data_IF_712393913016
#
_entry.id   IF_712393913016
#
_cell.length_a   1.000
_cell.length_b   1.000
_cell.length_c   1.000
_cell.angle_alpha   90.00
_cell.angle_beta   90.00
_cell.angle_gamma   90.00
#
_symmetry.space_group_name_H-M   'P 1'
#
loop_
_entity.id
_entity.type
_entity.pdbx_description
1 polymer ?
#
# COMPACT_ATOMS: atom_id res chain seq x y z
N UNK A 1 -12.18 -39.63 28.78
CA UNK A 1 -12.38 -38.01 28.43
C UNK A 1 -11.05 -37.87 27.26
N UNK A 2 -11.30 -37.57 26.03
CA UNK A 2 -10.05 -37.51 25.20
C UNK A 2 -10.14 -36.23 24.95
N UNK A 3 -8.70 -35.55 25.71
CA UNK A 3 -8.25 -33.81 25.19
C UNK A 3 -8.01 -34.03 23.78
N UNK A 4 -8.58 -34.03 22.76
CA UNK A 4 -7.92 -34.37 21.32
C UNK A 4 -8.27 -33.08 20.34
N UNK A 5 -9.19 -32.18 21.15
CA UNK A 5 -9.79 -31.23 20.27
C UNK A 5 -8.89 -29.78 20.08
N UNK A 6 -8.32 -29.77 21.03
CA UNK A 6 -7.49 -27.92 20.90
C UNK A 6 -6.44 -27.80 20.32
N UNK A 7 -5.60 -29.26 20.16
CA UNK A 7 -3.74 -29.15 19.63
C UNK A 7 -4.38 -28.92 17.73
N UNK A 8 -5.36 -29.52 17.07
CA UNK A 8 -5.36 -29.14 15.82
C UNK A 8 -6.19 -27.98 15.39
N UNK A 9 -6.78 -27.03 15.94
CA UNK A 9 -7.46 -25.94 15.76
C UNK A 9 -6.34 -24.93 15.77
N UNK A 10 -5.19 -25.11 16.41
CA UNK A 10 -4.12 -23.87 16.74
C UNK A 10 -2.94 -23.94 15.73
N UNK A 11 -3.10 -25.64 14.76
CA UNK A 11 -1.86 -25.68 13.92
C UNK A 11 -2.95 -25.27 12.53
N UNK A 12 -4.18 -24.74 12.48
CA UNK A 12 -4.40 -24.71 11.15
C UNK A 12 -4.52 -22.86 11.36
N UNK A 13 -4.21 -22.05 12.41
CA UNK A 13 -4.28 -20.74 12.64
C UNK A 13 -2.86 -20.37 11.96
N UNK A 14 -2.00 -21.10 11.74
CA UNK A 14 -0.63 -20.71 11.33
C UNK A 14 -0.29 -20.81 9.73
N UNK A 15 -1.18 -21.58 9.68
CA UNK A 15 -1.10 -21.98 7.71
C UNK A 15 -1.06 -20.22 7.33
N UNK A 16 -2.79 -19.54 7.75
CA UNK A 16 -2.87 -18.46 6.65
C UNK A 16 -2.56 -17.37 7.34
N UNK A 17 -1.59 -17.17 8.36
CA UNK A 17 -0.63 -15.78 8.39
C UNK A 17 0.58 -15.93 7.46
N UNK A 18 1.05 -17.14 6.99
CA UNK A 18 2.34 -16.75 6.01
C UNK A 18 2.05 -16.67 4.40
N UNK A 19 0.70 -16.58 3.97
CA UNK A 19 0.34 -15.78 2.61
C UNK A 19 0.25 -14.22 2.45
N UNK A 20 0.48 -13.36 3.88
CA UNK A 20 0.06 -12.11 3.81
C UNK A 20 1.26 -11.36 3.88
N UNK A 21 2.57 -11.78 3.99
CA UNK A 21 3.45 -11.35 3.77
C UNK A 21 4.26 -11.54 2.81
N UNK A 22 4.06 -12.26 1.92
CA UNK A 22 4.84 -12.66 0.76
C UNK A 22 5.59 -11.39 0.22
N UNK A 23 7.02 -11.30 0.37
CA UNK A 23 7.68 -10.58 -0.92
C UNK A 23 7.67 -11.10 -2.21
N UNK A 24 8.02 -11.77 -2.35
CA UNK A 24 7.53 -12.57 -3.87
C UNK A 24 6.72 -12.76 -4.32
N UNK A 25 5.50 -12.30 -5.62
CA UNK A 25 4.37 -12.42 -5.91
C UNK A 25 4.67 -13.66 -6.67
N UNK A 26 5.76 -14.10 -7.46
CA UNK A 26 6.42 -14.74 -8.29
C UNK A 26 5.16 -13.98 -9.89
N UNK A 27 5.43 -14.47 -11.39
CA UNK A 27 5.41 -14.31 -11.81
C UNK A 27 4.29 -13.18 -12.32
N UNK A 28 2.90 -13.37 -11.18
CA UNK A 28 2.25 -12.13 -11.35
C UNK A 28 2.07 -10.64 -10.74
N UNK A 29 3.71 -10.28 -10.81
CA UNK A 29 3.76 -9.09 -10.69
C UNK A 29 3.36 -7.86 -11.98
N UNK A 30 2.13 -7.35 -11.41
CA UNK A 30 1.71 -6.25 -12.58
C UNK A 30 2.69 -5.27 -12.89
N UNK A 31 2.62 -5.34 -14.58
CA UNK A 31 3.70 -4.84 -15.69
C UNK A 31 2.70 -4.27 -16.46
N UNK A 32 1.12 -3.68 -15.89
CA UNK A 32 0.19 -2.76 -16.29
C UNK A 32 -0.63 -2.09 -15.21
N UNK A 33 -1.28 -1.36 -15.62
CA UNK A 33 -2.26 -0.41 -14.88
C UNK A 33 -3.84 -1.80 -14.05
N UNK A 34 -4.01 -1.70 -13.13
CA UNK A 34 -5.19 -2.38 -12.89
C UNK A 34 -6.13 -2.47 -14.03
N UNK A 35 -6.93 -3.23 -15.06
CA UNK A 35 -7.47 -3.37 -15.70
C UNK A 35 -8.93 -2.48 -15.15
N UNK A 36 -9.71 -3.17 -14.09
CA UNK A 36 -11.06 -2.48 -13.52
C UNK A 36 -11.00 -2.77 -11.87
N UNK A 37 -11.69 -2.19 -11.22
CA UNK A 37 -11.63 -2.52 -9.62
C UNK A 37 -11.88 -3.90 -9.33
N UNK A 38 -12.42 -4.94 -10.42
CA UNK A 38 -12.65 -6.00 -10.30
C UNK A 38 -11.27 -6.74 -10.77
N UNK A 39 -10.34 -6.34 -11.04
CA UNK A 39 -8.83 -6.97 -10.98
C UNK A 39 -8.10 -8.17 -10.13
N UNK A 40 -7.82 -9.26 -10.79
CA UNK A 40 -7.82 -10.59 -9.54
C UNK A 40 -6.43 -10.32 -9.35
N UNK A 41 -5.57 -9.43 -9.76
CA UNK A 41 -4.08 -8.99 -9.29
C UNK A 41 -4.33 -8.35 -7.89
N UNK A 42 -5.50 -7.59 -7.50
CA UNK A 42 -5.65 -6.57 -6.76
C UNK A 42 -5.26 -7.59 -5.09
N UNK A 43 -5.49 -8.43 -4.85
CA UNK A 43 -5.87 -9.22 -3.76
C UNK A 43 -4.23 -9.24 -3.25
N UNK A 44 -3.78 -9.79 -4.18
CA UNK A 44 -1.71 -10.09 -3.75
C UNK A 44 -1.03 -8.87 -3.44
N UNK A 45 -1.73 -7.57 -3.50
CA UNK A 45 -1.55 -6.22 -2.89
C UNK A 45 -2.13 -5.51 -1.80
N UNK A 46 -3.50 -5.03 -2.23
CA UNK A 46 -4.18 -4.89 -1.18
C UNK A 46 -4.40 -5.61 0.53
N UNK A 47 -4.47 -7.19 0.29
CA UNK A 47 -4.33 -7.92 1.30
C UNK A 47 -3.19 -8.54 1.86
N UNK A 48 -1.98 -7.93 1.13
CA UNK A 48 -0.69 -7.96 1.94
C UNK A 48 0.13 -7.43 2.58
N UNK A 49 0.31 -7.57 3.83
CA UNK A 49 1.15 -6.83 4.68
C UNK A 49 2.07 -6.33 4.48
N UNK A 50 3.23 -7.28 3.47
CA UNK A 50 4.38 -6.50 3.24
C UNK A 50 4.18 -5.52 1.96
N UNK A 51 3.57 -5.59 1.14
CA UNK A 51 3.19 -5.05 -0.15
C UNK A 51 2.49 -3.95 0.28
N UNK A 52 1.68 -3.70 1.23
CA UNK A 52 1.05 -2.29 1.79
C UNK A 52 2.31 -1.50 2.57
N UNK A 53 3.07 -2.38 3.11
CA UNK A 53 4.35 -1.77 3.87
C UNK A 53 4.93 -1.28 2.90
N UNK A 54 5.22 -2.21 1.88
CA UNK A 54 5.86 -1.42 0.76
C UNK A 54 5.74 0.05 0.32
N UNK A 55 4.40 0.02 0.24
CA UNK A 55 3.49 1.48 -0.39
C UNK A 55 3.42 2.64 0.82
N UNK A 56 3.67 1.96 1.73
CA UNK A 56 4.12 3.38 2.97
C UNK A 56 5.39 3.84 2.97
N UNK A 57 6.15 3.03 2.16
CA UNK A 57 7.59 3.64 2.15
C UNK A 57 7.59 4.51 0.85
N UNK A 58 7.30 4.34 -0.09
CA UNK A 58 6.98 4.84 -1.46
C UNK A 58 6.22 6.03 -1.54
N UNK A 59 5.17 5.91 -0.71
CA UNK A 59 4.46 7.05 -0.40
C UNK A 59 5.23 8.07 0.37
N UNK A 60 6.29 7.81 1.16
CA UNK A 60 7.26 8.25 1.24
C UNK A 60 8.22 9.27 0.84
N UNK A 61 8.70 8.51 0.08
CA UNK A 61 10.05 8.22 -1.35
C UNK A 61 10.09 9.16 -2.13
N UNK A 62 8.62 8.66 -2.71
CA UNK A 62 8.12 9.97 -4.03
C UNK A 62 7.20 11.12 -3.51
N UNK A 63 7.61 11.63 -2.20
CA UNK A 63 7.12 12.93 -2.06
C UNK A 63 5.42 12.97 -1.52
N UNK A 64 4.88 11.98 -1.70
CA UNK A 64 3.44 12.06 -1.71
C UNK A 64 2.78 12.70 -0.28
N UNK A 65 3.82 12.71 1.08
CA UNK A 65 3.79 13.43 2.77
C UNK A 65 4.03 14.80 2.32
N UNK A 66 4.66 15.13 1.41
CA UNK A 66 5.30 16.85 1.24
C UNK A 66 3.73 17.59 1.37
N UNK A 67 2.66 16.91 0.47
CA UNK A 67 1.28 17.61 0.28
C UNK A 67 0.65 17.06 1.06
N UNK A 68 0.62 15.68 1.72
CA UNK A 68 -0.50 15.35 2.14
C UNK A 68 -0.01 14.90 3.56
N UNK A 69 1.11 15.32 4.26
CA UNK A 69 1.81 14.93 5.26
C UNK A 69 1.99 13.44 5.66
N UNK A 70 2.49 13.09 6.65
CA UNK A 70 2.83 11.51 7.15
C UNK A 70 1.50 10.53 7.49
N UNK A 71 0.62 11.36 8.08
CA UNK A 71 -0.29 10.70 8.37
C UNK A 71 -1.58 10.80 7.58
N UNK A 72 -1.14 12.11 6.26
CA UNK A 72 -2.63 12.09 5.63
C UNK A 72 -3.36 12.76 5.55
N UNK A 73 -3.56 13.56 6.44
CA UNK A 73 -4.88 14.70 6.79
C UNK A 73 -4.84 16.09 5.93
N UNK A 74 -3.41 15.95 4.97
CA UNK A 74 -2.81 17.08 4.50
C UNK A 74 -3.67 17.72 3.25
N UNK A 75 -3.38 18.10 2.11
CA UNK A 75 -4.37 18.79 1.48
C UNK A 75 -5.37 18.29 0.69
N UNK A 76 -5.81 16.75 0.72
CA UNK A 76 -6.76 15.85 1.12
C UNK A 76 -6.56 15.03 2.40
N UNK A 77 -7.28 14.74 2.77
CA UNK A 77 -7.14 13.57 4.40
C UNK A 77 -7.69 12.44 3.38
N UNK A 78 -6.37 11.70 3.04
CA UNK A 78 -6.41 10.43 2.38
C UNK A 78 -7.07 9.27 3.48
N UNK A 79 -7.41 10.06 4.93
CA UNK A 79 -7.55 8.78 5.91
C UNK A 79 -8.86 8.75 6.51
N UNK A 80 -9.58 9.87 6.10
CA UNK A 80 -11.31 9.92 6.87
C UNK A 80 -11.73 9.06 5.67
N UNK A 81 -11.51 8.27 4.27
CA UNK A 81 -12.40 7.18 3.59
C UNK A 81 -13.60 7.81 2.90
N UNK A 82 -13.23 9.72 2.59
CA UNK A 82 -14.03 10.41 1.65
C UNK A 82 -13.48 10.65 0.63
N UNK A 83 -13.64 9.84 -0.49
CA UNK A 83 -13.07 9.87 -2.02
C UNK A 83 -14.04 10.45 -2.89
N UNK A 84 -12.84 11.62 -3.62
CA UNK A 84 -14.21 12.62 -4.77
C UNK A 84 -13.95 11.69 -5.99
N UNK A 85 -12.90 10.84 -6.16
CA UNK A 85 -12.01 10.54 -7.23
C UNK A 85 -12.79 8.90 -7.78
N UNK A 86 -13.66 8.37 -6.75
CA UNK A 86 -13.65 6.65 -6.59
C UNK A 86 -12.89 6.21 -5.87
N UNK A 87 -13.39 5.23 -4.71
CA UNK A 87 -12.82 4.22 -4.09
C UNK A 87 -12.04 2.97 -4.20
N UNK A 88 -12.15 2.75 -5.41
CA UNK A 88 -11.90 1.31 -5.73
C UNK A 88 -10.45 1.44 -6.29
N UNK A 89 -9.44 0.44 -6.34
CA UNK A 89 -8.45 -0.18 -6.21
C UNK A 89 -7.59 0.58 -7.71
N UNK A 90 -8.50 0.64 -9.02
CA UNK A 90 -8.37 0.96 -10.28
C UNK A 90 -8.47 2.58 -10.27
N UNK A 91 -9.73 3.25 -9.46
CA UNK A 91 -9.80 4.38 -9.46
C UNK A 91 -8.91 5.24 -8.93
N UNK A 92 -8.26 4.51 -7.22
CA UNK A 92 -7.06 5.11 -6.52
C UNK A 92 -5.58 5.31 -7.12
N UNK A 93 -5.71 4.26 -7.80
CA UNK A 93 -4.28 4.22 -8.76
C UNK A 93 -4.41 4.79 -9.99
N UNK A 94 -5.47 5.29 -10.52
CA UNK A 94 -5.99 6.06 -11.42
C UNK A 94 -5.37 7.51 -11.42
N UNK A 95 -5.91 8.10 -10.07
CA UNK A 95 -6.10 9.35 -9.56
C UNK A 95 -4.90 9.69 -9.02
N UNK A 96 -3.76 8.76 -8.53
CA UNK A 96 -2.46 8.30 -8.01
C UNK A 96 -1.16 9.05 -9.99
N UNK A 97 -1.40 8.05 -10.29
CA UNK A 97 -0.77 7.92 -11.61
C UNK A 97 -0.82 9.16 -12.51
N UNK A 98 -2.35 9.97 -12.49
CA UNK A 98 -2.55 11.51 -13.05
C UNK A 98 -2.06 12.54 -12.05
N UNK A 99 -1.01 12.03 -11.61
CA UNK A 99 -0.46 13.44 -10.52
C UNK A 99 -0.04 14.70 -11.33
N UNK A 100 -0.65 15.38 -10.30
CA UNK A 100 0.00 16.56 -10.88
C UNK A 100 0.35 17.96 -9.02
N UNK A 101 1.28 18.85 -8.89
CA UNK A 101 1.82 19.28 -11.03
C UNK A 101 2.82 18.30 -11.72
N UNK A 102 3.41 17.96 -12.69
CA UNK A 102 4.26 17.57 -13.34
C UNK A 102 5.64 16.64 -12.18
N UNK A 103 6.15 16.02 -12.53
CA UNK A 103 4.93 14.65 -13.40
C UNK A 103 4.36 13.59 -13.43
N UNK A 104 3.46 13.47 -13.75
CA UNK A 104 2.90 12.19 -13.91
C UNK A 104 2.93 11.33 -13.21
N UNK A 105 2.89 10.70 -12.10
CA UNK A 105 3.45 9.39 -11.65
C UNK A 105 3.01 8.27 -12.27
N UNK A 106 2.21 8.36 -13.20
CA UNK A 106 2.03 7.39 -14.08
C UNK A 106 3.66 6.92 -14.98
N UNK A 107 4.45 7.75 -15.29
CA UNK A 107 5.64 7.63 -16.05
C UNK A 107 6.87 7.50 -15.37
N UNK A 108 6.83 7.73 -13.79
CA UNK A 108 8.05 8.48 -13.47
C UNK A 108 7.82 6.97 -12.68
N UNK A 109 7.33 6.43 -11.96
CA UNK A 109 6.77 5.29 -11.07
C UNK A 109 6.94 4.16 -11.33
N UNK A 110 7.92 3.22 -11.17
CA UNK A 110 7.31 1.32 -11.94
C UNK A 110 5.88 1.16 -11.31
N UNK A 111 5.48 -0.05 -12.05
CA UNK A 111 3.93 0.45 -12.00
C UNK A 111 3.38 -0.63 -11.00
N UNK A 112 4.51 -1.62 -10.37
CA UNK A 112 4.28 -2.27 -9.41
C UNK A 112 4.66 -1.69 -7.92
N UNK A 113 5.44 -0.49 -8.25
CA UNK A 113 5.65 0.34 -7.14
C UNK A 113 4.19 1.48 -6.95
N UNK A 114 3.40 1.32 -8.01
CA UNK A 114 2.28 2.05 -8.03
C UNK A 114 1.13 1.21 -7.69
N UNK A 115 1.62 0.16 -7.37
CA UNK A 115 0.06 -0.89 -7.14
C UNK A 115 0.23 -1.18 -5.60
N UNK A 116 1.86 -0.82 -5.35
CA UNK A 116 1.76 -0.95 -3.41
C UNK A 116 1.30 0.25 -3.20
N UNK A 117 2.01 1.54 -3.26
CA UNK A 117 1.34 2.80 -2.89
C UNK A 117 0.01 2.60 -3.32
N UNK A 118 -0.70 2.41 -3.96
CA UNK A 118 -2.13 2.42 -4.37
C UNK A 118 -2.45 1.47 -3.23
N UNK A 119 -2.35 0.12 -2.85
CA UNK A 119 -2.72 -0.51 -1.39
C UNK A 119 -2.62 -0.01 -0.49
N UNK A 120 -1.26 0.54 -0.46
CA UNK A 120 -1.27 1.98 0.77
C UNK A 120 -2.54 3.01 1.26
N UNK A 121 -2.69 3.75 0.25
CA UNK A 121 -3.27 4.82 0.38
C UNK A 121 -4.85 4.42 0.59
N UNK A 122 -4.99 3.25 0.04
CA UNK A 122 -6.73 2.13 0.44
C UNK A 122 -6.70 2.09 1.82
N UNK A 123 -5.59 1.47 2.43
CA UNK A 123 -5.43 1.04 3.74
C UNK A 123 -5.41 2.36 4.96
N UNK A 124 -4.94 3.50 4.43
CA UNK A 124 -4.92 4.41 5.19
C UNK A 124 -6.01 4.53 6.29
N UNK A 125 -7.56 4.48 5.79
CA UNK A 125 -8.61 4.69 6.85
C UNK A 125 -9.03 3.92 7.76
N UNK A 126 -8.27 2.54 7.77
CA UNK A 126 -7.88 1.60 8.74
C UNK A 126 -6.91 1.75 9.94
N UNK A 127 -5.95 2.93 9.49
CA UNK A 127 -4.71 2.97 10.31
C UNK A 127 -5.48 4.01 11.50
N UNK A 128 -5.48 3.54 12.54
CA UNK A 128 -5.47 4.13 14.07
C UNK A 128 -4.24 4.88 14.47
N UNK A 129 -4.39 6.00 14.84
CA UNK A 129 -3.21 7.27 15.46
C UNK A 129 -1.74 6.66 15.44
N UNK A 130 -2.31 5.26 16.17
CA UNK A 130 -0.73 4.15 17.02
C UNK A 130 0.21 3.69 15.69
N UNK A 131 -1.09 3.41 14.96
CA UNK A 131 -0.55 2.19 13.87
C UNK A 131 0.08 3.41 12.86
N UNK A 132 -0.35 4.43 12.53
CA UNK A 132 0.26 5.66 11.67
C UNK A 132 1.34 6.56 12.19
N UNK A 133 1.63 6.44 13.66
CA UNK A 133 2.92 7.24 14.18
C UNK A 133 3.69 6.19 14.05
N UNK A 134 3.38 4.76 14.17
CA UNK A 134 4.74 3.74 14.56
C UNK A 134 5.29 3.55 12.97
N UNK A 135 4.53 3.69 11.77
CA UNK A 135 5.12 3.76 10.02
C UNK A 135 5.87 5.24 10.19
N UNK A 136 5.50 6.39 10.32
CA UNK A 136 6.10 7.42 10.46
C UNK A 136 7.76 7.02 11.24
N UNK A 137 7.66 6.46 12.46
CA UNK A 137 8.79 6.65 13.15
C UNK A 137 9.74 5.71 12.23
N UNK A 138 8.90 4.57 11.88
CA UNK A 138 10.23 3.59 11.19
C UNK A 138 11.03 4.09 9.93
N UNK A 139 10.07 5.30 9.36
CA UNK A 139 10.15 5.66 8.14
C UNK A 139 11.48 6.99 7.68
N UNK A 140 11.71 7.43 9.60
CA UNK A 140 12.33 8.78 9.69
C UNK A 140 14.06 8.36 9.03
N UNK A 141 14.65 7.85 9.12
CA UNK A 141 15.39 6.70 8.43
C UNK A 141 15.87 6.83 7.19
N UNK A 142 14.78 6.87 6.36
CA UNK A 142 14.80 6.18 5.07
C UNK A 142 14.79 7.61 3.89
N UNK A 143 15.15 7.56 2.50
CA UNK A 143 14.75 8.53 2.02
C UNK A 143 13.82 9.41 2.05
N UNK A 144 13.68 10.59 1.18
CA UNK A 144 12.35 11.60 1.43
C UNK A 144 12.50 11.98 0.26
N UNK A 145 11.52 12.20 -0.73
CA UNK A 145 11.31 13.49 -2.01
C UNK A 145 12.13 13.28 -2.86
N UNK A 146 13.17 14.10 -3.04
CA UNK A 146 14.12 14.96 -3.25
C UNK A 146 15.49 14.33 -3.28
N UNK A 147 15.41 13.45 -1.96
CA UNK A 147 16.60 12.69 -1.55
C UNK A 147 16.23 11.04 -2.13
N UNK A 148 15.70 10.83 -2.66
CA UNK A 148 15.26 9.39 -3.36
C UNK A 148 15.40 9.69 -5.14
N UNK A 149 16.09 9.22 -5.60
CA UNK A 149 16.69 9.18 -6.88
C UNK A 149 15.87 7.60 -7.86
N UNK A 150 15.13 6.80 -7.23
CA UNK A 150 14.78 5.55 -7.97
C UNK A 150 15.38 4.57 -7.07
N UNK A 151 15.12 3.06 -7.50
CA UNK A 151 15.36 1.83 -7.29
C UNK A 151 16.81 2.14 -8.09
N UNK A 152 18.13 1.93 -7.84
CA UNK A 152 18.91 2.02 -8.64
C UNK A 152 19.25 0.20 -9.20
#
# INVERSE_FOLDING_TARGET
>A
MRIIGVASLLTLAALAGCNNEARELGPSLPQTAPAENTDPRISAYQSNLYQVSQGGRYFSWYGCSACHSDSAPGAANLADGRWQRGHGFADVYRAIAAHQPEPAYGDVIPVEQLWQVTAYVRDLPKHYPEKRRRVSLDQKGEPQGSHWSGPQ
#
